data_IF_267764942168
#
_entry.id   IF_267764942168
#
_cell.length_a   1.000
_cell.length_b   1.000
_cell.length_c   1.000
_cell.angle_alpha   90.00
_cell.angle_beta   90.00
_cell.angle_gamma   90.00
#
_symmetry.space_group_name_H-M   'P 1'
#
loop_
_entity.id
_entity.type
_entity.pdbx_description
1 polymer ?
#
# COMPACT_ATOMS: atom_id res chain seq x y z
N UNK A 1 28.11 19.75 -40.78
CA UNK A 1 27.21 18.65 -40.28
C UNK A 1 27.46 18.49 -38.71
N UNK A 2 28.70 18.90 -38.13
CA UNK A 2 29.17 18.29 -36.15
C UNK A 2 27.93 19.04 -35.48
N UNK A 3 27.77 20.31 -35.35
CA UNK A 3 26.76 21.16 -34.57
C UNK A 3 25.94 20.50 -34.62
N UNK A 4 24.66 19.81 -35.41
CA UNK A 4 23.64 19.28 -35.26
C UNK A 4 23.45 17.72 -34.53
N UNK A 5 24.83 17.05 -34.36
CA UNK A 5 25.04 16.04 -33.89
C UNK A 5 25.47 16.14 -32.40
N UNK A 6 25.82 17.53 -32.07
CA UNK A 6 26.82 18.04 -30.27
C UNK A 6 25.11 18.67 -30.02
N UNK A 7 24.12 19.31 -30.34
CA UNK A 7 23.31 19.56 -29.99
C UNK A 7 22.31 18.83 -29.79
N UNK A 8 21.99 17.83 -30.47
CA UNK A 8 21.04 16.22 -30.36
C UNK A 8 21.38 15.77 -29.31
N UNK A 9 22.93 15.18 -28.99
CA UNK A 9 23.32 14.57 -27.95
C UNK A 9 23.20 15.37 -26.59
N UNK A 10 23.30 17.08 -26.45
CA UNK A 10 22.79 17.75 -25.44
C UNK A 10 21.45 17.82 -25.01
N UNK A 11 20.45 17.63 -25.89
CA UNK A 11 19.19 17.97 -25.54
C UNK A 11 18.63 16.37 -25.21
N UNK A 12 19.34 15.27 -25.79
CA UNK A 12 19.35 13.56 -25.19
C UNK A 12 19.60 13.28 -23.81
N UNK A 13 21.06 14.25 -23.32
CA UNK A 13 21.52 14.09 -21.80
C UNK A 13 20.41 15.11 -21.23
N UNK A 14 19.95 16.01 -21.42
CA UNK A 14 19.00 16.65 -20.80
C UNK A 14 17.81 16.14 -20.44
N UNK A 15 16.87 15.43 -21.72
CA UNK A 15 16.19 15.00 -21.30
C UNK A 15 15.90 13.57 -20.37
N UNK A 16 17.53 13.08 -20.38
CA UNK A 16 18.04 12.12 -19.50
C UNK A 16 17.61 12.01 -18.23
N UNK A 17 18.32 13.04 -17.93
CA UNK A 17 18.50 13.77 -16.53
C UNK A 17 17.03 14.46 -16.24
N UNK A 18 16.13 14.83 -16.69
CA UNK A 18 14.75 15.16 -16.50
C UNK A 18 13.73 13.76 -15.80
N UNK A 19 14.06 13.41 -17.08
CA UNK A 19 13.87 11.62 -16.76
C UNK A 19 14.07 11.12 -15.31
N UNK A 20 15.43 10.89 -15.30
CA UNK A 20 15.79 10.51 -13.86
C UNK A 20 15.74 11.12 -12.75
N UNK A 21 15.47 12.81 -13.15
CA UNK A 21 14.71 13.63 -11.86
C UNK A 21 13.78 13.23 -11.77
N UNK A 22 12.52 13.46 -12.45
CA UNK A 22 10.95 12.53 -12.12
C UNK A 22 10.89 11.20 -12.14
N UNK A 23 11.79 10.27 -12.32
CA UNK A 23 11.72 9.22 -11.53
C UNK A 23 11.80 9.15 -10.04
N UNK A 24 13.31 9.84 -9.77
CA UNK A 24 13.66 9.67 -8.66
C UNK A 24 12.60 10.21 -7.63
N UNK A 25 12.03 11.88 -8.06
CA UNK A 25 11.11 12.10 -7.31
C UNK A 25 9.78 11.44 -6.95
N UNK A 26 9.16 10.84 -8.15
CA UNK A 26 8.47 9.80 -8.21
C UNK A 26 8.89 8.32 -6.99
N UNK A 27 9.73 8.07 -6.90
CA UNK A 27 10.12 7.05 -5.75
C UNK A 27 10.09 7.57 -4.30
N UNK A 28 10.64 8.22 -4.25
CA UNK A 28 10.28 9.84 -3.30
C UNK A 28 8.70 9.70 -2.92
N UNK A 29 8.15 9.73 -4.04
CA UNK A 29 6.41 10.01 -3.62
C UNK A 29 6.01 9.06 -3.05
N UNK A 30 6.23 7.63 -3.84
CA UNK A 30 5.53 6.70 -3.22
C UNK A 30 6.58 5.91 -1.84
N UNK A 31 7.74 6.24 -1.34
CA UNK A 31 8.28 6.04 -0.04
C UNK A 31 7.78 6.85 0.69
N UNK A 32 6.83 7.87 0.77
CA UNK A 32 6.66 8.72 1.55
C UNK A 32 5.40 8.14 1.69
N UNK A 33 4.28 7.61 0.92
CA UNK A 33 3.52 6.74 1.31
C UNK A 33 3.28 5.82 1.91
N UNK A 34 4.12 5.04 1.72
CA UNK A 34 4.43 3.60 2.49
C UNK A 34 4.74 4.11 3.96
N UNK A 35 5.92 5.08 3.93
CA UNK A 35 5.97 5.61 5.64
C UNK A 35 4.92 6.10 6.17
N UNK A 36 4.44 6.67 5.67
CA UNK A 36 2.81 7.05 6.17
C UNK A 36 1.86 6.45 6.65
N UNK A 37 1.76 5.08 5.85
CA UNK A 37 0.72 4.23 5.84
C UNK A 37 1.52 3.27 7.00
N UNK A 38 3.22 2.71 6.98
CA UNK A 38 2.99 2.26 7.87
C UNK A 38 3.56 3.25 9.31
N UNK A 39 3.51 4.05 9.35
CA UNK A 39 3.93 4.67 10.82
C UNK A 39 3.01 5.46 11.33
N UNK A 40 2.16 5.79 10.78
CA UNK A 40 0.37 5.57 11.76
C UNK A 40 -0.46 5.22 12.30
N UNK A 41 -0.28 3.25 12.29
CA UNK A 41 -1.23 2.63 13.48
C UNK A 41 0.24 2.61 14.21
N UNK A 42 1.22 2.64 14.33
CA UNK A 42 2.51 2.78 15.31
C UNK A 42 2.67 3.79 15.95
N UNK A 43 1.97 5.06 15.64
CA UNK A 43 1.92 6.42 16.52
C UNK A 43 0.73 6.27 17.03
N UNK A 44 0.17 5.68 16.73
CA UNK A 44 -1.68 5.81 17.41
C UNK A 44 -1.09 4.67 18.42
N UNK A 45 -0.85 3.23 18.31
CA UNK A 45 -0.53 2.37 18.72
C UNK A 45 0.35 2.35 20.41
N UNK A 46 1.05 3.50 20.18
CA UNK A 46 2.00 4.29 21.35
C UNK A 46 1.53 5.08 22.11
N UNK A 47 0.64 6.18 21.26
CA UNK A 47 -0.02 6.81 21.90
C UNK A 47 -1.33 6.52 22.99
N UNK A 48 -2.07 5.02 22.02
CA UNK A 48 -2.74 4.71 23.13
C UNK A 48 -2.50 3.70 24.19
N UNK A 49 -1.40 2.90 23.98
CA UNK A 49 -0.69 1.99 25.13
C UNK A 49 -0.23 3.18 26.00
N UNK A 50 0.71 4.46 26.06
CA UNK A 50 0.75 5.35 26.66
C UNK A 50 -0.59 5.85 28.07
N UNK A 51 -1.65 5.96 27.02
CA UNK A 51 -2.93 6.51 27.99
C UNK A 51 -3.32 5.55 28.71
N UNK A 52 -3.12 4.06 27.81
CA UNK A 52 -3.59 3.15 28.79
C UNK A 52 -2.96 2.57 30.12
N UNK A 53 -1.66 2.40 29.64
CA UNK A 53 -0.55 2.40 31.00
C UNK A 53 -0.75 3.52 31.91
N UNK A 54 -0.96 4.67 31.93
CA UNK A 54 -1.47 5.62 33.30
C UNK A 54 -2.82 5.35 33.77
N UNK A 55 -3.54 4.69 33.18
CA UNK A 55 -4.67 4.09 34.20
C UNK A 55 -5.11 2.83 34.47
N UNK A 56 -5.74 2.76 35.63
CA UNK A 56 -5.74 1.01 36.48
C UNK A 56 -6.80 0.74 35.45
N UNK A 57 -6.99 0.82 34.24
CA UNK A 57 -7.80 -0.26 33.62
C UNK A 57 -6.85 -0.92 32.39
N UNK A 58 -5.81 -0.82 32.65
CA UNK A 58 -4.24 -2.14 32.54
C UNK A 58 -4.75 -3.51 32.16
N UNK A 59 -5.17 -3.86 33.44
CA UNK A 59 -5.56 -5.27 34.02
C UNK A 59 -7.01 -5.11 33.11
N UNK A 60 -7.73 -5.39 32.53
CA UNK A 60 -8.63 -5.84 31.50
C UNK A 60 -8.13 -6.01 30.09
N UNK A 61 -7.04 -5.18 29.71
CA UNK A 61 -6.36 -5.59 28.53
C UNK A 61 -5.05 -7.01 28.20
N UNK A 62 -5.23 -7.42 29.50
CA UNK A 62 -3.80 -8.79 29.66
C UNK A 62 -4.45 -9.39 29.84
N UNK A 63 -5.96 -9.91 29.70
CA UNK A 63 -6.36 -11.48 29.49
C UNK A 63 -6.42 -11.96 30.91
N UNK A 64 -6.48 -10.78 31.96
CA UNK A 64 -6.84 -11.52 33.32
C UNK A 64 -5.39 -11.85 34.29
N UNK A 65 -4.60 -12.10 33.26
CA UNK A 65 -2.97 -12.34 33.53
C UNK A 65 -2.50 -10.79 34.44
N UNK A 66 -1.93 -11.21 35.79
CA UNK A 66 -1.29 -10.38 36.73
C UNK A 66 -0.12 -9.67 36.28
N UNK A 67 0.44 -9.67 35.17
CA UNK A 67 1.47 -8.60 34.86
C UNK A 67 2.09 -7.71 35.62
N UNK A 68 3.26 -8.09 36.73
CA UNK A 68 3.68 -6.79 37.53
C UNK A 68 4.83 -6.50 36.68
N UNK A 69 5.07 -6.60 35.90
CA UNK A 69 6.02 -5.78 35.02
C UNK A 69 5.38 -5.00 33.89
N UNK A 70 5.31 -3.61 34.27
CA UNK A 70 5.00 -2.24 33.25
C UNK A 70 5.16 -2.41 32.07
N UNK A 71 6.29 -2.64 31.75
CA UNK A 71 7.28 -2.42 30.41
C UNK A 71 6.58 -3.98 29.46
N UNK A 72 6.47 -5.07 29.96
CA UNK A 72 5.12 -6.27 29.68
C UNK A 72 3.82 -5.84 28.94
N UNK A 73 2.91 -5.08 30.45
CA UNK A 73 1.90 -4.66 29.85
C UNK A 73 1.63 -3.72 28.47
N UNK A 74 2.69 -2.68 28.52
CA UNK A 74 2.86 -1.47 27.66
C UNK A 74 3.36 -2.25 26.04
N UNK A 75 4.07 -3.29 25.91
CA UNK A 75 4.21 -4.51 24.91
C UNK A 75 2.74 -4.89 24.26
N UNK A 76 2.32 -5.47 24.92
CA UNK A 76 0.91 -6.47 24.92
C UNK A 76 -0.04 -5.51 24.64
N UNK A 77 -0.49 -3.83 25.19
CA UNK A 77 -1.41 -3.31 24.48
C UNK A 77 -0.98 -2.43 23.13
N UNK A 78 0.69 -2.29 23.27
CA UNK A 78 1.18 -1.66 21.61
C UNK A 78 1.09 -2.72 20.55
N UNK A 79 0.91 -4.18 20.75
CA UNK A 79 0.79 -5.00 19.70
C UNK A 79 -0.67 -5.06 19.32
N UNK A 80 -1.34 -5.30 20.81
CA UNK A 80 -2.47 -5.48 20.56
C UNK A 80 -2.96 -4.14 19.90
N UNK A 81 -3.19 -2.66 20.05
CA UNK A 81 -3.66 -1.63 19.52
C UNK A 81 -2.97 -1.84 17.84
N UNK A 82 -1.35 -2.63 17.30
CA UNK A 82 -1.45 -2.53 16.12
C UNK A 82 -2.05 -3.53 15.59
N UNK A 83 -2.37 -4.51 16.05
CA UNK A 83 -2.72 -5.88 15.36
C UNK A 83 -4.73 -4.72 15.27
N UNK A 84 -5.30 -4.63 15.78
CA UNK A 84 -6.52 -4.10 15.46
C UNK A 84 -6.76 -3.22 14.85
N UNK A 85 -6.01 -2.31 14.61
CA UNK A 85 -5.89 -0.59 13.58
C UNK A 85 -5.25 -1.29 12.25
N UNK A 86 -4.35 -2.38 11.72
CA UNK A 86 -4.12 -2.81 10.81
C UNK A 86 -5.17 -3.68 10.17
N UNK A 87 -5.67 -4.60 11.11
CA UNK A 87 -7.02 -5.60 10.95
C UNK A 87 -8.39 -4.57 10.63
N UNK A 88 -8.51 -3.34 11.37
CA UNK A 88 -9.52 -2.20 11.17
C UNK A 88 -9.85 -1.56 9.43
N UNK A 89 -10.91 -1.98 9.32
CA UNK A 89 -11.38 -1.84 7.68
C UNK A 89 -10.96 -0.29 7.01
N UNK A 90 -11.60 0.70 8.53
CA UNK A 90 -10.86 2.09 7.91
C UNK A 90 -9.25 1.94 7.34
N UNK A 91 -8.12 0.95 7.72
CA UNK A 91 -6.93 1.67 7.17
C UNK A 91 -6.51 0.67 6.18
N UNK A 92 -7.31 -0.78 6.28
CA UNK A 92 -7.65 -1.38 4.90
C UNK A 92 -8.34 -0.93 3.59
N UNK A 93 -9.15 0.20 4.15
CA UNK A 93 -9.23 0.70 2.89
C UNK A 93 -8.96 2.47 2.49
N UNK A 94 -7.94 3.01 2.98
CA UNK A 94 -7.34 3.90 2.83
C UNK A 94 -6.12 3.20 1.76
N UNK A 95 -5.41 2.11 2.37
CA UNK A 95 -4.68 1.61 1.75
C UNK A 95 -4.96 0.96 0.07
N UNK A 96 -6.11 0.33 0.56
CA UNK A 96 -7.24 -0.06 -0.93
C UNK A 96 -7.26 1.45 -1.71
N UNK A 97 -7.81 2.43 -1.42
CA UNK A 97 -8.04 3.68 -2.20
C UNK A 97 -6.57 4.22 -2.79
N UNK A 98 -5.78 4.29 -1.41
CA UNK A 98 -4.24 4.67 -2.53
C UNK A 98 -3.44 3.43 -3.58
N UNK A 99 -3.67 2.47 -3.51
CA UNK A 99 -3.43 2.03 -4.55
C UNK A 99 -4.41 1.47 -5.93
N UNK A 100 -5.40 2.04 -5.30
CA UNK A 100 -6.61 2.12 -6.64
C UNK A 100 -6.06 3.08 -7.46
N UNK A 101 -6.38 4.07 -6.62
CA UNK A 101 -6.07 6.16 -7.27
C UNK A 101 -4.30 5.34 -7.95
N UNK A 102 -3.30 5.05 -7.48
CA UNK A 102 -2.13 4.81 -8.40
C UNK A 102 -2.16 3.63 -9.51
N UNK A 103 -3.31 2.95 -9.79
CA UNK A 103 -3.70 2.04 -10.73
C UNK A 103 -4.41 2.63 -11.32
N UNK A 104 -5.01 3.39 -11.50
CA UNK A 104 -6.24 4.26 -12.06
C UNK A 104 -5.20 5.11 -12.79
N UNK A 105 -4.20 5.61 -12.48
CA UNK A 105 -2.98 6.88 -12.72
C UNK A 105 -2.30 5.94 -13.95
N UNK A 106 -2.01 4.80 -13.76
CA UNK A 106 -1.59 3.88 -14.76
C UNK A 106 -2.65 3.61 -15.39
N UNK A 107 -3.52 3.31 -15.44
CA UNK A 107 -5.19 3.30 -16.73
C UNK A 107 -4.90 4.29 -17.53
N UNK A 108 -4.94 5.30 -16.95
CA UNK A 108 -5.02 6.88 -17.49
C UNK A 108 -3.79 7.06 -18.21
N UNK A 109 -2.63 7.24 -18.01
CA UNK A 109 -1.44 7.01 -18.45
C UNK A 109 -1.96 6.03 -20.07
N UNK A 110 -1.84 5.10 -19.74
CA UNK A 110 -1.74 3.84 -21.11
C UNK A 110 -3.06 4.35 -21.87
N UNK A 111 -4.22 5.20 -21.45
CA UNK A 111 -5.24 5.53 -22.49
C UNK A 111 -4.88 6.58 -23.53
N UNK A 112 -4.06 7.58 -22.60
CA UNK A 112 -3.85 8.11 -23.29
C UNK A 112 -2.60 8.25 -23.82
N UNK A 113 -1.37 6.96 -23.99
CA UNK A 113 -1.08 6.72 -24.93
C UNK A 113 -1.60 5.77 -26.36
N UNK A 114 -2.62 5.38 -26.17
CA UNK A 114 -3.16 4.34 -26.62
C UNK A 114 -4.09 5.80 -27.97
N UNK A 115 -3.98 6.71 -27.34
CA UNK A 115 -5.27 7.77 -28.07
C UNK A 115 -3.87 8.59 -28.81
N UNK A 116 -2.98 8.46 -28.35
CA UNK A 116 -2.06 9.53 -28.98
C UNK A 116 -1.51 8.41 -30.32
N UNK A 117 -1.55 7.23 -30.25
CA UNK A 117 -1.45 6.15 -31.46
C UNK A 117 -2.82 6.14 -32.47
N UNK A 118 -3.70 5.96 -32.01
CA UNK A 118 -4.98 6.13 -32.53
C UNK A 118 -5.52 7.39 -33.55
N UNK A 119 -4.52 8.78 -33.54
CA UNK A 119 -5.19 9.94 -33.70
C UNK A 119 -3.42 10.25 -34.95
N UNK A 120 -2.95 9.45 -34.87
CA UNK A 120 -1.62 9.23 -36.26
C UNK A 120 -1.92 9.09 -37.13
N UNK A 121 -1.90 9.40 -38.15
CA UNK A 121 -2.08 9.07 -39.58
C UNK A 121 -0.14 8.33 -39.76
N UNK A 122 -0.94 7.09 -40.60
CA UNK A 122 0.12 6.02 -41.24
C UNK A 122 1.74 6.70 -41.49
N UNK A 123 1.08 7.77 -42.69
CA UNK A 123 2.41 8.59 -43.00
C UNK A 123 3.18 9.57 -42.27
N UNK A 124 2.64 9.78 -40.85
CA UNK A 124 3.45 10.29 -39.27
C UNK A 124 3.90 9.45 -37.88
N UNK A 125 3.84 8.01 -38.85
CA UNK A 125 4.33 6.95 -38.35
C UNK A 125 6.13 6.37 -38.18
N UNK A 126 6.71 7.85 -37.75
CA UNK A 126 7.89 7.84 -37.92
C UNK A 126 8.75 6.86 -36.60
N UNK A 127 10.01 6.51 -36.92
CA UNK A 127 10.85 5.50 -36.18
C UNK A 127 10.75 6.17 -34.69
N UNK A 128 11.21 7.87 -34.84
CA UNK A 128 11.20 8.76 -33.56
C UNK A 128 9.79 8.27 -32.62
N UNK A 129 8.88 8.59 -33.51
CA UNK A 129 7.40 8.20 -32.62
C UNK A 129 7.39 7.15 -31.91
N UNK A 130 7.53 6.58 -32.61
CA UNK A 130 7.73 4.57 -32.04
C UNK A 130 8.10 4.61 -31.16
N UNK A 131 9.80 5.44 -30.82
CA UNK A 131 10.73 5.05 -30.00
C UNK A 131 10.19 5.87 -28.95
N UNK A 132 9.39 7.16 -28.80
CA UNK A 132 9.16 8.16 -28.00
C UNK A 132 7.69 6.92 -27.17
N UNK A 133 6.78 6.31 -27.76
CA UNK A 133 5.59 5.90 -27.51
C UNK A 133 6.58 4.42 -26.57
N UNK A 134 7.50 3.59 -27.38
CA UNK A 134 7.54 2.68 -26.41
C UNK A 134 8.22 2.81 -25.17
N UNK A 135 9.27 4.26 -25.34
CA UNK A 135 9.62 4.84 -23.72
C UNK A 135 8.44 5.15 -22.68
N UNK A 136 7.99 5.53 -23.13
CA UNK A 136 6.07 6.16 -22.32
C UNK A 136 5.64 4.65 -22.04
N UNK A 137 5.78 3.66 -22.62
CA UNK A 137 5.04 2.60 -21.94
C UNK A 137 5.71 2.30 -20.84
N UNK A 138 6.87 1.42 -21.55
CA UNK A 138 8.31 1.09 -20.35
C UNK A 138 8.04 1.62 -19.34
N UNK A 139 7.76 2.90 -19.03
CA UNK A 139 7.89 4.11 -17.68
C UNK A 139 6.33 3.35 -17.24
N UNK A 140 5.60 3.59 -17.79
CA UNK A 140 4.27 3.21 -17.59
C UNK A 140 4.17 1.47 -16.74
N UNK A 141 5.08 0.62 -17.49
CA UNK A 141 5.15 -0.42 -17.07
C UNK A 141 6.32 -0.86 -15.76
N UNK A 142 6.96 0.00 -16.06
CA UNK A 142 8.17 -0.04 -14.46
C UNK A 142 7.58 0.39 -13.11
N UNK A 143 6.33 2.03 -13.71
CA UNK A 143 5.54 2.37 -12.39
C UNK A 143 4.73 1.83 -11.91
N UNK A 144 3.76 0.41 -12.51
CA UNK A 144 2.90 -0.67 -12.19
C UNK A 144 3.76 -1.96 -11.32
N UNK A 145 4.43 -2.06 -12.12
CA UNK A 145 5.54 -3.47 -11.35
C UNK A 145 6.08 -2.74 -9.89
N UNK A 146 6.42 -1.32 -9.82
CA UNK A 146 6.88 -0.77 -8.27
C UNK A 146 5.57 -0.94 -7.21
N UNK A 147 4.68 -0.27 -7.72
CA UNK A 147 3.31 -0.73 -7.35
C UNK A 147 3.22 -1.69 -6.83
N UNK A 148 2.78 -2.72 -7.47
CA UNK A 148 2.75 -4.24 -7.78
C UNK A 148 4.06 -4.86 -5.99
N UNK A 149 5.21 -4.41 -6.75
CA UNK A 149 6.14 -4.49 -5.43
C UNK A 149 6.38 -4.19 -4.23
N UNK A 150 5.72 -2.64 -4.13
CA UNK A 150 5.27 -1.97 -2.71
C UNK A 150 4.17 -2.54 -2.30
N UNK A 151 3.14 -2.54 -2.92
CA UNK A 151 1.90 -2.77 -2.22
C UNK A 151 2.02 -4.40 -2.53
N UNK A 152 2.42 -5.53 -2.53
CA UNK A 152 1.82 -7.00 -2.35
C UNK A 152 2.29 -7.28 -1.38
N UNK A 153 2.97 -6.78 -0.41
CA UNK A 153 3.23 -7.30 1.18
C UNK A 153 2.01 -6.67 2.00
N UNK A 154 1.41 -4.97 1.65
CA UNK A 154 0.63 -4.78 2.41
C UNK A 154 -0.79 -5.63 2.16
N UNK A 155 -1.01 -5.72 0.79
CA UNK A 155 -2.34 -6.52 0.52
C UNK A 155 -2.38 -7.74 0.96
N UNK A 156 -0.90 -8.64 0.90
CA UNK A 156 -1.03 -9.78 1.57
C UNK A 156 -1.37 -10.49 3.12
N UNK A 157 -0.66 -9.23 3.59
CA UNK A 157 -1.17 -8.80 5.03
C UNK A 157 -2.87 -8.30 5.15
N UNK A 158 -3.59 -7.71 4.28
CA UNK A 158 -4.53 -6.99 4.54
C UNK A 158 -5.67 -8.91 3.92
N UNK A 159 -5.07 -8.97 3.22
CA UNK A 159 -5.73 -10.40 2.93
C UNK A 159 -5.74 -11.76 4.44
N UNK A 160 -4.86 -11.54 4.73
CA UNK A 160 -4.50 -12.62 5.59
C UNK A 160 -5.63 -12.15 7.09
N UNK A 161 -5.35 -11.07 7.29
CA UNK A 161 -6.31 -10.37 8.48
C UNK A 161 -7.83 -10.71 7.85
N UNK A 162 -7.93 -10.19 6.78
CA UNK A 162 -9.22 -10.34 6.74
C UNK A 162 -10.15 -11.57 6.31
N UNK A 163 -9.59 -12.75 6.09
CA UNK A 163 -9.37 -14.09 6.13
C UNK A 163 -9.53 -14.84 7.74
N UNK A 164 -8.55 -14.19 8.23
CA UNK A 164 -8.18 -14.49 10.16
C UNK A 164 -9.43 -13.72 10.79
N UNK A 165 -10.16 -12.69 10.50
CA UNK A 165 -11.51 -12.16 10.44
C UNK A 165 -12.51 -12.68 10.34
N UNK A 166 -12.64 -13.76 8.90
CA UNK A 166 -13.80 -14.02 8.65
C UNK A 166 -13.83 -15.25 9.43
N UNK A 167 -13.08 -16.23 9.35
CA UNK A 167 -12.36 -17.46 10.00
C UNK A 167 -12.90 -17.47 11.45
N UNK A 168 -12.62 -16.29 12.35
CA UNK A 168 -12.73 -16.07 13.84
C UNK A 168 -14.37 -16.42 13.97
N UNK A 169 -15.02 -15.42 12.98
CA UNK A 169 -16.59 -14.87 13.02
C UNK A 169 -17.12 -16.24 13.09
N UNK A 170 -17.23 -17.18 11.35
CA UNK A 170 -17.48 -18.53 11.25
C UNK A 170 -17.21 -19.30 12.43
N UNK A 171 -16.07 -19.61 12.76
CA UNK A 171 -15.53 -20.17 14.00
C UNK A 171 -16.20 -20.15 15.45
N UNK A 172 -16.21 -19.22 15.95
CA UNK A 172 -17.28 -18.17 16.80
C UNK A 172 -18.75 -19.17 16.54
N UNK A 173 -19.16 -18.52 15.71
CA UNK A 173 -20.61 -19.29 15.30
C UNK A 173 -20.89 -20.92 15.30
N UNK A 174 -19.87 -21.77 14.69
CA UNK A 174 -19.89 -23.03 14.91
C UNK A 174 -19.89 -23.16 16.13
N UNK A 175 -18.38 -23.09 17.12
CA UNK A 175 -18.88 -23.12 18.58
C UNK A 175 -19.90 -22.81 19.19
N UNK A 176 -20.48 -22.22 19.11
CA UNK A 176 -21.90 -21.38 19.51
C UNK A 176 -22.90 -22.02 19.38
N UNK A 177 -23.03 -22.61 17.83
CA UNK A 177 -24.06 -23.33 17.70
C UNK A 177 -23.96 -24.93 17.95
N UNK A 178 -22.76 -25.41 18.48
CA UNK A 178 -22.75 -26.86 19.25
C UNK A 178 -23.49 -26.80 20.50
N UNK A 179 -22.56 -25.70 20.93
CA UNK A 179 -22.58 -25.80 22.40
C UNK A 179 -24.30 -25.36 22.92
N UNK A 180 -25.37 -24.65 21.82
CA UNK A 180 -26.79 -24.62 21.73
C UNK A 180 -27.32 -25.82 21.51
N UNK A 181 -26.82 -26.89 20.61
CA UNK A 181 -27.36 -28.03 20.39
C UNK A 181 -27.35 -29.04 21.30
N UNK A 182 -25.73 -28.89 21.87
CA UNK A 182 -25.55 -29.99 23.69
C UNK A 182 -26.98 -29.09 24.63
N UNK A 183 -27.17 -27.93 24.66
CA UNK A 183 -28.13 -27.48 26.09
C UNK A 183 -29.57 -27.82 25.71
N UNK A 184 -30.05 -27.80 23.94
CA UNK A 184 -31.39 -28.11 23.72
C UNK A 184 -31.88 -29.37 23.86
N UNK A 185 -30.65 -30.48 23.74
CA UNK A 185 -30.87 -31.70 23.33
C UNK A 185 -30.98 -32.91 24.82
N UNK A 186 -30.68 -32.21 26.14
CA UNK A 186 -31.23 -32.57 27.56
C UNK A 186 -32.11 -32.08 28.13
#
# INVERSE_FOLDING_TARGET
MVCHFAQRKRIADLLKQAEEEKSSSFEKFINYLVILSCSVPVIISIHLAINISTTEESFLYTYDYDVSNEWTIFTIISVKSIIIYMVNPTYINIVALFYISLCLRCKTRIQYLNREIEVFSPEDFTLRFQRNILRKRVKTYNFLLKIKDTFSLSIFFIMIAHIAMCSSITGGFWLNSGTRRLIIGK
#
